data_IF_456684004119
#
_entry.id   IF_456684004119
#
_cell.length_a   1.000
_cell.length_b   1.000
_cell.length_c   1.000
_cell.angle_alpha   90.00
_cell.angle_beta   90.00
_cell.angle_gamma   90.00
#
_symmetry.space_group_name_H-M   'P 1'
#
loop_
_entity.id
_entity.type
_entity.pdbx_description
1 polymer ?
#
# COMPACT_ATOMS: atom_id res chain seq x y z
N UNK A 1 -7.00 -4.96 9.52
CA UNK A 1 -7.30 -5.97 8.43
C UNK A 1 -5.96 -6.61 8.41
N UNK A 2 -5.52 -6.37 7.65
CA UNK A 2 -4.44 -7.27 6.30
C UNK A 2 -3.05 -7.32 7.35
N UNK A 3 -2.46 -7.24 8.44
CA UNK A 3 -1.89 -7.25 9.34
C UNK A 3 -2.42 -8.16 10.52
N UNK A 4 -3.89 -8.12 10.73
CA UNK A 4 -4.59 -8.99 12.17
C UNK A 4 -4.33 -10.24 11.25
N UNK A 5 -5.29 -10.35 10.36
CA UNK A 5 -5.32 -11.79 9.21
C UNK A 5 -4.17 -12.27 8.64
N UNK A 6 -3.20 -11.84 8.34
CA UNK A 6 -1.37 -12.36 8.56
C UNK A 6 -0.91 -13.03 9.73
N UNK A 7 -1.74 -12.63 11.17
CA UNK A 7 -1.15 -13.01 12.00
C UNK A 7 -1.74 -14.08 12.75
N UNK A 8 -3.08 -14.09 12.29
CA UNK A 8 -4.02 -15.44 12.91
C UNK A 8 -4.07 -16.74 11.76
N UNK A 9 -3.20 -16.04 10.76
CA UNK A 9 -2.61 -17.32 9.48
C UNK A 9 -4.24 -17.56 8.70
N UNK A 10 -5.47 -16.73 9.05
CA UNK A 10 -6.30 -17.00 8.39
C UNK A 10 -6.51 -16.43 6.40
N UNK A 11 -5.52 -16.66 6.58
CA UNK A 11 -5.68 -15.95 4.97
C UNK A 11 -4.91 -17.06 3.99
N UNK A 12 -6.22 -16.99 2.87
CA UNK A 12 -5.95 -18.44 1.79
C UNK A 12 -4.86 -17.82 0.82
N UNK A 13 -4.58 -17.07 0.59
CA UNK A 13 -3.54 -16.32 -0.28
C UNK A 13 -1.96 -15.56 0.60
N UNK A 14 -1.30 -16.33 0.22
CA UNK A 14 0.51 -16.01 0.67
C UNK A 14 0.91 -15.03 0.28
N UNK A 15 0.27 -13.55 0.49
CA UNK A 15 1.02 -12.17 0.07
C UNK A 15 2.06 -11.53 0.98
N UNK A 16 2.47 -12.98 2.06
CA UNK A 16 3.55 -12.85 2.11
C UNK A 16 5.71 -12.91 1.85
N UNK A 17 5.00 -13.31 0.76
CA UNK A 17 5.88 -14.12 -0.79
C UNK A 17 6.70 -13.26 -0.98
N UNK A 18 6.01 -11.38 -0.76
CA UNK A 18 6.52 -10.33 -1.81
C UNK A 18 8.35 -10.45 -1.08
N UNK A 19 9.18 -9.94 -2.24
CA UNK A 19 10.01 -9.44 -1.94
C UNK A 19 10.06 -8.68 -1.40
N UNK A 20 11.18 -8.18 -0.33
CA UNK A 20 11.06 -6.88 0.60
C UNK A 20 11.65 -6.00 -0.12
N UNK A 21 12.63 -6.05 -0.96
CA UNK A 21 13.57 -5.21 -2.13
C UNK A 21 12.48 -4.34 -2.34
N UNK A 22 11.52 -5.08 -3.31
CA UNK A 22 10.77 -4.35 -4.16
C UNK A 22 9.61 -2.74 -3.06
N UNK A 23 9.67 -3.44 -1.95
CA UNK A 23 8.91 -2.63 -1.13
C UNK A 23 9.41 -1.44 -0.66
N UNK A 24 11.17 -1.63 -0.62
CA UNK A 24 11.61 -0.37 0.21
C UNK A 24 12.04 0.03 -1.51
N UNK A 25 12.61 -0.50 -2.33
CA UNK A 25 12.34 0.36 -3.46
C UNK A 25 11.21 1.43 -3.91
N UNK A 26 9.96 0.41 -3.66
CA UNK A 26 8.68 1.51 -3.65
C UNK A 26 8.84 2.99 -2.51
N UNK A 27 9.18 2.55 -1.30
CA UNK A 27 8.84 3.23 -0.44
C UNK A 27 10.05 4.52 -0.92
N UNK A 28 12.14 4.17 -1.66
CA UNK A 28 12.37 5.25 -1.50
C UNK A 28 12.06 5.92 -2.91
N UNK A 29 11.58 5.27 -4.21
CA UNK A 29 11.06 5.78 -5.22
C UNK A 29 9.89 7.04 -4.75
N UNK A 30 8.90 6.62 -3.86
CA UNK A 30 7.68 7.18 -3.30
C UNK A 30 8.32 8.12 -2.89
N UNK A 31 8.95 8.60 -2.21
CA UNK A 31 9.84 9.21 -1.54
C UNK A 31 10.86 10.71 -1.92
N UNK A 32 11.30 9.96 -3.05
CA UNK A 32 12.58 10.96 -3.56
C UNK A 32 11.66 11.54 -5.00
N UNK A 33 10.17 10.91 -5.61
CA UNK A 33 9.65 11.58 -6.38
C UNK A 33 9.97 11.53 -7.79
N UNK A 34 11.29 12.06 -8.06
CA UNK A 34 11.80 11.40 -9.07
C UNK A 34 11.65 10.33 -10.16
N UNK A 35 11.91 9.17 -9.66
CA UNK A 35 11.59 8.00 -10.00
C UNK A 35 9.93 7.65 -10.12
N UNK A 36 9.19 8.09 -9.23
CA UNK A 36 7.33 7.93 -10.00
C UNK A 36 7.91 9.37 -11.13
N UNK A 37 7.85 10.37 -11.18
CA UNK A 37 7.82 10.77 -12.51
C UNK A 37 8.33 10.66 -13.60
N UNK A 38 9.28 9.85 -13.42
CA UNK A 38 10.03 8.99 -14.75
C UNK A 38 9.09 7.53 -14.94
N UNK A 39 8.55 7.27 -14.15
CA UNK A 39 7.69 5.90 -14.27
C UNK A 39 6.16 6.53 -15.02
N UNK A 40 5.46 8.13 -14.29
CA UNK A 40 4.47 8.45 -14.70
C UNK A 40 4.38 8.80 -16.67
N UNK A 41 5.99 9.50 -16.51
CA UNK A 41 5.95 9.92 -17.44
C UNK A 41 6.65 8.82 -18.80
N UNK A 42 6.76 7.83 -18.34
CA UNK A 42 7.18 6.65 -19.40
C UNK A 42 5.29 5.94 -19.95
N UNK A 43 4.74 5.85 -18.65
CA UNK A 43 2.97 5.84 -18.82
C UNK A 43 2.63 6.51 -19.73
N UNK A 44 2.95 7.51 -19.57
CA UNK A 44 1.95 8.53 -20.56
C UNK A 44 2.44 8.44 -21.85
N UNK A 45 3.58 8.59 -21.62
CA UNK A 45 4.43 8.18 -23.36
C UNK A 45 3.19 7.05 -23.85
N UNK A 46 3.42 6.12 -23.19
CA UNK A 46 3.27 4.52 -23.70
C UNK A 46 1.21 4.59 -23.84
N UNK A 47 0.50 5.37 -23.37
CA UNK A 47 -0.37 5.38 -23.07
C UNK A 47 -0.89 6.66 -22.82
N UNK A 48 -1.12 7.51 -23.27
CA UNK A 48 -1.52 8.98 -23.21
C UNK A 48 -3.03 8.80 -22.51
N UNK A 49 -3.27 8.94 -21.10
CA UNK A 49 -3.94 9.50 -19.75
C UNK A 49 -4.48 9.97 -19.04
N UNK A 50 -5.04 10.60 -19.07
CA UNK A 50 -4.70 12.08 -17.48
C UNK A 50 -5.25 11.24 -16.13
N UNK A 51 -4.74 9.65 -16.15
CA UNK A 51 -5.12 8.98 -14.91
C UNK A 51 -3.43 8.94 -14.56
N UNK A 52 -2.77 8.78 -15.35
CA UNK A 52 -1.16 9.06 -15.29
C UNK A 52 -0.69 10.27 -14.09
N UNK A 53 -1.53 11.15 -14.09
CA UNK A 53 -1.60 12.06 -13.16
C UNK A 53 -1.90 12.23 -11.38
N UNK A 54 -2.65 10.87 -11.40
CA UNK A 54 -3.16 10.70 -10.53
C UNK A 54 -1.42 9.38 -9.71
N UNK A 55 -0.66 9.26 -10.36
CA UNK A 55 0.15 8.24 -9.93
C UNK A 55 0.74 8.61 -8.44
N UNK A 56 0.92 9.85 -8.79
CA UNK A 56 1.87 10.55 -7.60
C UNK A 56 0.94 10.30 -6.33
N UNK A 57 0.09 10.78 -6.05
CA UNK A 57 -1.00 11.53 -5.22
C UNK A 57 -1.03 9.76 -4.30
N UNK A 58 -1.63 8.72 -5.43
CA UNK A 58 -2.27 7.33 -5.28
C UNK A 58 -1.17 6.73 -4.34
N UNK A 59 0.07 7.04 -4.92
CA UNK A 59 1.65 6.02 -4.25
C UNK A 59 1.86 6.83 -3.28
N UNK A 60 1.50 8.32 -2.57
CA UNK A 60 1.66 8.88 -1.64
C UNK A 60 0.57 8.12 -0.70
N UNK A 61 -0.39 8.43 -0.86
CA UNK A 61 -1.65 8.04 -0.10
C UNK A 61 -1.45 5.81 0.26
N UNK A 62 -0.76 5.37 -0.80
CA UNK A 62 -0.75 4.08 -0.11
C UNK A 62 0.67 4.01 0.81
N UNK A 63 1.71 4.54 0.60
CA UNK A 63 2.61 4.58 1.48
C UNK A 63 2.39 5.46 3.12
N UNK A 64 1.36 6.31 3.00
CA UNK A 64 0.97 6.84 4.18
C UNK A 64 0.06 6.11 4.98
N UNK A 65 -0.59 5.10 4.33
CA UNK A 65 -1.76 4.43 4.94
C UNK A 65 -1.32 2.82 5.23
N UNK A 66 -0.69 1.94 4.43
CA UNK A 66 0.07 1.14 5.14
C UNK A 66 1.40 1.61 5.76
N UNK A 67 2.02 2.54 5.37
CA UNK A 67 3.47 2.70 6.59
C UNK A 67 2.97 3.15 7.81
N UNK A 68 1.76 3.61 8.08
CA UNK A 68 1.42 4.14 9.67
C UNK A 68 0.83 2.71 9.90
N UNK A 69 -0.09 1.52 9.17
CA UNK A 69 -0.21 0.86 10.09
C UNK A 69 0.61 -0.08 9.78
N UNK A 70 2.03 0.04 9.68
CA UNK A 70 2.88 -0.89 9.87
C UNK A 70 4.08 -0.75 11.06
N UNK A 71 4.13 1.13 10.61
CA UNK A 71 4.65 1.71 11.82
C UNK A 71 4.08 1.27 12.95
N UNK A 72 2.68 1.35 13.36
CA UNK A 72 2.18 1.53 14.51
C UNK A 72 1.90 -0.09 14.88
N UNK A 73 2.25 -1.48 13.89
CA UNK A 73 2.25 -2.56 14.61
C UNK A 73 3.76 -2.71 15.19
N UNK A 74 4.53 -2.08 14.42
CA UNK A 74 6.10 -2.29 15.37
C UNK A 74 6.52 -1.59 16.37
N UNK A 75 5.67 -0.64 16.99
CA UNK A 75 5.25 0.33 18.01
C UNK A 75 4.79 -0.92 18.94
N UNK A 76 3.98 -2.21 18.83
CA UNK A 76 3.06 -2.70 19.46
C UNK A 76 1.76 -2.34 19.57
N UNK A 77 1.03 -1.85 18.60
CA UNK A 77 -0.12 -1.63 18.65
C UNK A 77 -0.98 -2.86 18.00
N UNK A 78 -1.89 -3.17 19.03
CA UNK A 78 -2.21 -4.65 18.55
C UNK A 78 -3.14 -4.19 17.60
N UNK A 79 -3.21 -4.44 16.37
CA UNK A 79 -3.90 -4.09 14.88
C UNK A 79 -5.52 -5.14 15.52
N UNK A 80 -6.68 -4.62 15.28
CA UNK A 80 -7.82 -4.91 15.77
C UNK A 80 -8.41 -5.00 14.10
N UNK A 81 -9.55 -6.28 13.80
CA UNK A 81 -10.31 -6.21 12.55
C UNK A 81 -11.25 -5.34 12.48
N UNK A 82 -11.32 -4.60 11.36
CA UNK A 82 -12.40 -3.41 11.18
C UNK A 82 -13.71 -4.41 11.55
N UNK A 83 -14.25 -3.24 12.71
CA UNK A 83 -16.03 -3.85 12.82
C UNK A 83 -17.05 -3.32 11.97
N UNK A 84 -17.17 -4.83 11.45
CA UNK A 84 -18.37 -5.26 9.92
C UNK A 84 -19.90 -5.48 10.95
N UNK A 85 -19.94 -5.22 12.03
CA UNK A 85 -21.18 -5.41 12.37
C UNK A 85 -22.22 -3.99 12.05
N UNK A 86 -22.04 -2.54 11.31
CA UNK A 86 -23.25 -2.57 10.70
C UNK A 86 -22.88 -2.40 9.29
N UNK A 87 -22.37 -3.14 8.34
CA UNK A 87 -22.20 -3.22 6.93
C UNK A 87 -23.51 -4.33 6.35
N UNK A 88 -24.17 -4.92 7.03
CA UNK A 88 -25.41 -5.53 6.97
C UNK A 88 -26.77 -5.45 7.53
N UNK A 89 -26.51 -4.05 8.17
CA UNK A 89 -27.92 -3.68 8.80
C UNK A 89 -28.94 -3.80 7.51
N UNK A 90 -29.68 -4.88 7.30
CA UNK A 90 -31.22 -4.87 6.90
C UNK A 90 -32.11 -4.31 7.50
#
# INVERSE_FOLDING_TARGET
DFLYFAQEKQRTYPWDRQKRSGIVLFCLSTVLIVPLLIQMARGFARKPDRAWLYHIPVCWITLWMYGWATLGKAVGIKQAPVKRDAWQKE
#
